data_IF_962550365484
#
_entry.id   IF_962550365484
#
_cell.length_a   1.000
_cell.length_b   1.000
_cell.length_c   1.000
_cell.angle_alpha   90.00
_cell.angle_beta   90.00
_cell.angle_gamma   90.00
#
_symmetry.space_group_name_H-M   'P 1'
#
loop_
_entity.id
_entity.type
_entity.pdbx_description
1 polymer ?
#
# COMPACT_ATOMS: atom_id res chain seq x y z
N UNK A 1 22.50 10.38 24.31
CA UNK A 1 22.00 10.32 22.92
C UNK A 1 21.36 8.80 22.80
N UNK A 2 20.13 9.07 21.81
CA UNK A 2 19.42 7.35 21.70
C UNK A 2 19.89 7.04 20.40
N UNK A 3 20.72 5.74 20.24
CA UNK A 3 21.17 5.28 19.12
C UNK A 3 20.39 4.04 18.53
N UNK A 4 19.88 3.47 17.90
CA UNK A 4 19.35 2.47 17.17
C UNK A 4 20.68 1.65 16.76
N UNK A 5 20.64 0.24 17.32
CA UNK A 5 21.48 -0.67 17.25
C UNK A 5 20.68 -2.26 16.76
N UNK A 6 21.55 -2.52 15.67
CA UNK A 6 21.14 -4.15 15.76
C UNK A 6 21.93 -5.08 17.19
N UNK A 7 20.91 -5.58 17.61
CA UNK A 7 21.71 -7.03 19.07
C UNK A 7 21.61 -8.20 18.39
N UNK A 8 22.24 -9.08 19.06
CA UNK A 8 22.38 -10.51 18.95
C UNK A 8 22.69 -10.77 20.15
N UNK A 9 22.56 -12.58 19.96
CA UNK A 9 23.26 -13.06 20.74
C UNK A 9 24.33 -12.94 22.22
N UNK A 10 24.85 -11.89 22.39
CA UNK A 10 25.77 -11.37 22.80
C UNK A 10 25.26 -10.11 23.94
N UNK A 11 23.92 -10.01 23.36
CA UNK A 11 23.25 -9.01 24.63
C UNK A 11 22.10 -9.59 24.91
N UNK A 12 21.72 -11.01 24.77
CA UNK A 12 20.82 -11.94 25.39
C UNK A 12 20.34 -11.84 26.78
N UNK A 13 20.88 -11.32 27.75
CA UNK A 13 20.88 -11.34 29.18
C UNK A 13 19.77 -9.70 29.35
N UNK A 14 20.34 -8.64 28.68
CA UNK A 14 19.84 -7.30 28.53
C UNK A 14 18.53 -7.07 27.96
N UNK A 15 18.18 -8.21 26.25
CA UNK A 15 16.84 -8.73 25.60
C UNK A 15 16.15 -9.16 26.39
N UNK A 16 16.21 -9.64 27.53
CA UNK A 16 15.17 -10.67 28.02
C UNK A 16 14.86 -9.65 29.20
N UNK A 17 15.71 -9.21 30.21
CA UNK A 17 15.66 -8.25 31.21
C UNK A 17 14.74 -7.47 30.14
N UNK A 18 14.55 -6.80 29.03
CA UNK A 18 13.82 -5.67 28.66
C UNK A 18 12.64 -5.78 28.21
N UNK A 19 12.32 -7.24 28.06
CA UNK A 19 10.91 -7.89 27.46
C UNK A 19 10.21 -8.21 28.40
N UNK A 20 10.50 -8.39 29.58
CA UNK A 20 10.48 -8.91 30.99
C UNK A 20 10.04 -7.85 31.37
N UNK A 21 10.16 -6.24 31.62
CA UNK A 21 9.82 -5.35 32.11
C UNK A 21 8.52 -4.81 31.11
N UNK A 22 8.37 -4.77 29.80
CA UNK A 22 7.58 -4.52 28.92
C UNK A 22 6.54 -5.03 29.02
N UNK A 23 6.54 -6.29 28.91
CA UNK A 23 5.90 -7.59 28.91
C UNK A 23 5.51 -8.50 29.82
N UNK A 24 5.04 -7.86 30.93
CA UNK A 24 5.19 -8.59 32.39
C UNK A 24 4.04 -10.33 32.54
N UNK A 25 3.01 -9.92 31.46
CA UNK A 25 2.41 -11.09 31.12
C UNK A 25 2.29 -11.71 29.94
N UNK A 26 2.97 -11.44 28.74
CA UNK A 26 3.14 -12.03 27.46
C UNK A 26 4.40 -12.39 27.21
N UNK A 27 5.73 -12.08 27.85
CA UNK A 27 6.73 -11.97 27.49
C UNK A 27 7.04 -13.75 26.68
N UNK A 28 8.27 -13.18 26.03
CA UNK A 28 8.42 -14.82 25.10
C UNK A 28 9.36 -15.56 26.65
N UNK A 29 8.96 -17.27 26.06
CA UNK A 29 10.02 -17.82 26.92
C UNK A 29 11.41 -17.80 26.66
N UNK A 30 12.24 -17.95 27.78
CA UNK A 30 13.73 -17.82 27.60
C UNK A 30 14.51 -18.75 26.57
N UNK A 31 13.59 -20.12 26.24
CA UNK A 31 14.12 -21.03 25.36
C UNK A 31 14.00 -20.66 23.49
N UNK A 32 12.85 -19.68 23.28
CA UNK A 32 12.47 -19.35 22.55
C UNK A 32 12.83 -17.86 22.09
N UNK A 33 13.57 -17.18 23.03
CA UNK A 33 14.56 -16.16 22.30
C UNK A 33 15.94 -16.62 21.99
N UNK A 34 16.14 -17.94 22.62
CA UNK A 34 17.79 -18.28 22.38
C UNK A 34 17.41 -18.94 20.35
N UNK A 35 16.69 -19.42 20.27
CA UNK A 35 16.11 -20.59 19.07
C UNK A 35 15.98 -19.23 17.81
N UNK A 36 15.12 -17.79 18.54
CA UNK A 36 14.93 -16.71 17.55
C UNK A 36 15.98 -16.05 16.99
N UNK A 37 17.23 -15.65 18.68
CA UNK A 37 18.31 -15.15 18.11
C UNK A 37 19.22 -15.43 17.12
N UNK A 38 19.44 -16.74 16.69
CA UNK A 38 19.81 -17.24 16.22
C UNK A 38 19.33 -17.58 14.77
N UNK A 39 18.12 -17.22 14.68
CA UNK A 39 17.89 -17.28 13.20
C UNK A 39 18.02 -16.01 12.63
N UNK A 40 18.67 -16.12 11.34
CA UNK A 40 18.91 -15.27 10.26
C UNK A 40 17.86 -14.55 9.91
N UNK A 41 16.76 -15.17 9.89
CA UNK A 41 15.38 -14.54 9.25
C UNK A 41 14.82 -13.55 10.34
N UNK A 42 15.03 -13.59 11.69
CA UNK A 42 14.85 -12.77 12.76
C UNK A 42 15.73 -11.91 12.89
N UNK A 43 15.39 -10.44 13.18
CA UNK A 43 16.50 -9.35 13.29
C UNK A 43 15.59 -8.67 15.21
N UNK A 44 16.87 -8.66 16.03
CA UNK A 44 16.39 -7.92 16.69
C UNK A 44 17.21 -6.10 17.05
N UNK A 45 16.06 -4.93 16.80
CA UNK A 45 16.72 -4.07 16.72
C UNK A 45 16.20 -3.13 18.54
N UNK A 46 17.07 -2.52 18.94
CA UNK A 46 17.33 -1.42 19.79
C UNK A 46 17.44 -0.24 19.60
N UNK A 47 16.81 1.00 20.15
CA UNK A 47 17.43 2.05 20.32
C UNK A 47 17.71 2.00 22.14
N UNK A 48 19.18 2.23 21.82
CA UNK A 48 20.15 2.49 23.28
C UNK A 48 20.39 3.76 23.44
N UNK A 49 20.25 4.20 25.12
CA UNK A 49 21.07 5.44 25.47
C UNK A 49 22.03 4.94 26.73
N UNK A 50 23.13 5.30 26.06
CA UNK A 50 24.87 4.82 27.10
C UNK A 50 24.29 2.83 26.39
N UNK A 51 24.21 2.34 27.64
CA UNK A 51 24.19 0.97 27.83
C UNK A 51 22.89 0.12 27.87
N UNK A 52 21.61 1.12 28.03
CA UNK A 52 20.09 0.44 28.34
C UNK A 52 19.42 0.65 26.92
N UNK A 53 19.04 -0.53 27.13
CA UNK A 53 18.28 -0.43 26.06
C UNK A 53 16.46 0.10 26.32
N UNK A 54 16.49 1.41 25.60
CA UNK A 54 14.80 2.44 26.00
C UNK A 54 14.23 2.08 24.90
N UNK A 55 14.22 1.27 23.65
CA UNK A 55 13.02 0.88 23.24
C UNK A 55 13.68 -0.68 22.53
N UNK A 56 12.77 -1.53 21.82
CA UNK A 56 12.72 -2.02 20.77
C UNK A 56 11.83 -2.77 19.29
N UNK A 57 12.45 -2.85 18.59
CA UNK A 57 11.39 -4.07 17.12
C UNK A 57 12.23 -5.04 16.96
N UNK A 58 11.37 -5.86 17.38
CA UNK A 58 11.72 -7.34 16.60
C UNK A 58 10.88 -8.32 15.67
N UNK A 59 11.45 -8.51 14.65
CA UNK A 59 11.10 -8.57 13.19
C UNK A 59 11.03 -10.17 12.88
N UNK A 60 10.49 -10.44 11.96
CA UNK A 60 11.01 -11.84 11.38
C UNK A 60 10.64 -11.84 9.72
N UNK A 61 11.38 -11.97 8.79
CA UNK A 61 11.13 -12.17 7.63
C UNK A 61 10.63 -13.23 7.17
N UNK A 62 9.46 -13.18 6.97
CA UNK A 62 8.34 -14.57 6.33
C UNK A 62 8.94 -14.40 4.70
N UNK A 63 9.63 -14.03 4.30
CA UNK A 63 9.65 -14.27 2.11
C UNK A 63 10.24 -15.69 2.34
N UNK A 64 9.60 -15.78 1.36
CA UNK A 64 9.17 -17.29 0.20
C UNK A 64 8.06 -18.31 0.86
N UNK A 65 7.28 -17.82 2.41
CA UNK A 65 6.68 -18.92 3.14
C UNK A 65 5.25 -17.84 2.91
N UNK A 66 5.43 -16.71 3.35
CA UNK A 66 3.76 -15.71 3.05
C UNK A 66 4.49 -14.50 2.64
N UNK A 67 5.71 -14.06 2.50
CA UNK A 67 5.90 -13.25 1.85
C UNK A 67 5.98 -11.57 2.45
N UNK A 68 5.85 -11.94 3.50
CA UNK A 68 5.65 -10.80 4.51
C UNK A 68 6.89 -10.39 5.65
N UNK A 69 6.97 -9.14 6.15
CA UNK A 69 7.81 -8.79 7.35
C UNK A 69 7.05 -8.97 8.49
N UNK A 70 7.43 -9.59 9.54
CA UNK A 70 6.52 -9.66 10.35
C UNK A 70 7.03 -8.95 11.17
N UNK A 71 6.23 -8.02 12.49
CA UNK A 71 6.43 -7.76 13.52
C UNK A 71 6.12 -8.10 14.58
N UNK A 72 6.93 -8.85 15.46
CA UNK A 72 6.92 -10.14 16.31
C UNK A 72 7.05 -9.16 17.70
N UNK A 73 7.86 -8.13 17.84
CA UNK A 73 7.41 -7.69 19.45
C UNK A 73 7.74 -5.93 18.86
N UNK A 74 7.22 -5.15 19.64
CA UNK A 74 7.44 -3.61 19.64
C UNK A 74 7.61 -2.97 21.32
N UNK A 75 8.01 -2.21 22.13
CA UNK A 75 8.08 -1.62 22.87
C UNK A 75 9.02 -0.52 23.20
N UNK A 76 8.67 0.17 24.06
CA UNK A 76 9.46 1.33 24.67
C UNK A 76 9.25 1.71 26.22
N UNK A 77 10.54 1.90 26.74
CA UNK A 77 10.66 1.64 27.92
C UNK A 77 9.81 2.58 28.55
N UNK A 78 9.00 2.16 29.86
CA UNK A 78 8.21 2.89 30.00
C UNK A 78 8.58 4.70 30.87
N UNK A 79 9.36 4.62 31.29
CA UNK A 79 10.29 6.38 31.18
C UNK A 79 10.40 7.09 30.35
N UNK A 80 10.30 6.26 28.85
CA UNK A 80 10.90 7.12 27.63
C UNK A 80 9.91 7.28 26.70
N UNK A 81 8.33 6.77 27.07
CA UNK A 81 7.19 6.46 26.33
C UNK A 81 6.78 7.98 25.93
N UNK A 82 5.97 8.37 25.29
CA UNK A 82 5.51 9.42 24.71
C UNK A 82 6.15 10.56 23.94
N UNK A 83 8.02 9.73 23.66
CA UNK A 83 8.65 11.12 23.30
C UNK A 83 8.55 10.51 21.49
N UNK A 84 8.10 9.60 20.86
CA UNK A 84 8.11 9.29 19.49
C UNK A 84 9.05 8.31 19.07
N UNK A 85 9.53 7.74 20.01
CA UNK A 85 10.19 6.50 19.73
C UNK A 85 9.90 5.28 19.69
N UNK A 86 8.34 4.86 19.79
CA UNK A 86 7.42 3.87 19.09
C UNK A 86 7.69 4.09 16.99
N UNK A 87 7.29 5.53 17.25
CA UNK A 87 7.05 6.10 15.31
C UNK A 87 8.52 5.70 14.85
N UNK A 88 9.62 5.88 15.94
CA UNK A 88 11.05 5.93 14.96
C UNK A 88 10.89 4.36 14.87
N UNK A 89 10.43 3.29 15.52
CA UNK A 89 10.64 1.97 15.39
C UNK A 89 10.25 1.63 14.06
N UNK A 90 8.33 2.14 14.31
CA UNK A 90 8.00 1.91 12.98
C UNK A 90 8.37 2.10 11.60
N UNK A 91 9.00 3.39 11.38
CA UNK A 91 9.76 3.77 10.16
C UNK A 91 11.36 2.98 9.99
N UNK A 92 11.48 2.41 10.98
CA UNK A 92 12.69 1.71 10.52
C UNK A 92 11.85 -0.02 10.09
N UNK A 93 10.88 -0.50 11.12
CA UNK A 93 10.25 -1.70 9.95
C UNK A 93 9.94 -1.46 8.64
N UNK A 94 9.67 -0.51 8.18
CA UNK A 94 9.44 -0.10 6.80
C UNK A 94 10.09 0.01 6.28
N UNK A 95 11.89 0.95 6.37
CA UNK A 95 13.20 0.35 5.63
C UNK A 95 13.49 -0.46 5.89
N UNK A 96 13.12 -1.94 6.64
CA UNK A 96 13.68 -3.12 6.57
C UNK A 96 12.93 -3.70 5.33
N UNK A 97 11.61 -3.37 5.66
CA UNK A 97 10.38 -4.13 4.33
C UNK A 97 11.02 -4.13 3.40
N UNK A 98 11.63 -2.36 2.68
CA UNK A 98 12.10 -2.33 1.42
C UNK A 98 12.97 -2.56 1.12
N UNK A 99 14.20 -2.93 2.27
CA UNK A 99 14.91 -3.35 2.16
C UNK A 99 15.33 -5.04 1.48
N UNK A 100 14.04 -4.98 2.18
CA UNK A 100 14.17 -7.23 1.75
C UNK A 100 13.33 -7.59 0.44
N UNK A 101 12.78 -6.18 -0.30
CA UNK A 101 11.47 -6.48 -1.05
C UNK A 101 10.22 -7.02 -1.27
N UNK A 102 9.97 -7.05 0.46
CA UNK A 102 8.63 -7.40 0.66
C UNK A 102 7.72 -6.50 0.66
N UNK A 103 6.63 -6.64 0.19
CA UNK A 103 5.46 -5.67 -0.14
C UNK A 103 4.28 -5.48 1.33
N UNK A 104 4.50 -6.05 1.83
CA UNK A 104 3.65 -6.07 3.44
C UNK A 104 4.11 -6.62 4.69
N UNK A 105 3.39 -5.37 5.87
CA UNK A 105 4.15 -5.80 7.11
C UNK A 105 2.93 -6.04 7.87
N UNK A 106 3.11 -7.49 8.75
CA UNK A 106 2.41 -7.49 9.33
C UNK A 106 2.31 -7.46 11.02
N UNK A 107 1.15 -7.08 11.33
CA UNK A 107 1.75 -7.21 13.00
C UNK A 107 0.20 -6.94 13.89
N UNK A 108 0.48 -7.60 15.10
CA UNK A 108 -0.76 -7.46 16.10
C UNK A 108 -1.13 -6.99 17.40
N UNK A 109 -1.94 -6.86 17.56
CA UNK A 109 -2.28 -6.25 19.22
C UNK A 109 -3.50 -6.79 19.86
N UNK A 110 -3.60 -6.30 21.19
CA UNK A 110 -4.91 -6.79 21.74
C UNK A 110 -5.71 -5.77 21.55
N UNK A 111 -7.16 -6.02 21.40
CA UNK A 111 -7.89 -5.39 21.45
C UNK A 111 -8.01 -3.85 22.56
N UNK A 112 -7.64 -4.51 23.48
CA UNK A 112 -7.71 -3.21 25.03
C UNK A 112 -6.56 -2.59 24.75
N UNK A 113 -5.49 -2.52 23.83
CA UNK A 113 -3.99 -1.80 23.59
C UNK A 113 -4.39 -0.85 22.92
N UNK A 114 -5.33 -0.10 23.04
CA UNK A 114 -5.61 1.43 22.30
C UNK A 114 -4.40 2.03 21.79
N UNK A 115 -3.47 2.09 22.52
CA UNK A 115 -2.07 3.03 22.57
C UNK A 115 -1.58 2.76 21.16
N UNK A 116 -1.14 1.20 20.65
CA UNK A 116 -1.11 0.70 20.17
C UNK A 116 -1.52 0.85 18.30
N UNK A 117 -2.48 0.27 18.64
CA UNK A 117 -3.82 0.38 17.75
C UNK A 117 -3.64 1.94 17.32
N UNK A 118 -3.63 2.74 18.00
CA UNK A 118 -3.53 4.77 17.58
C UNK A 118 -2.22 4.40 16.79
N UNK A 119 -0.84 3.84 16.85
CA UNK A 119 0.34 3.81 16.62
C UNK A 119 -0.01 3.07 15.19
N UNK A 120 -0.54 2.04 14.87
CA UNK A 120 -0.50 1.44 13.75
C UNK A 120 -1.66 2.39 13.09
N UNK A 121 -2.50 2.54 13.27
CA UNK A 121 -2.98 4.29 12.11
C UNK A 121 -2.34 4.88 12.21
N UNK A 122 -1.81 5.80 12.89
CA UNK A 122 -0.69 7.12 12.33
C UNK A 122 0.28 6.57 11.62
N UNK A 123 0.53 5.22 11.40
CA UNK A 123 1.85 4.65 10.67
C UNK A 123 1.20 4.21 9.57
N UNK A 124 0.19 4.71 9.01
CA UNK A 124 -0.66 4.00 7.87
C UNK A 124 -0.60 2.29 8.06
N UNK A 125 -0.51 1.66 9.04
CA UNK A 125 -0.97 0.65 9.03
C UNK A 125 -2.68 0.58 9.25
N UNK A 126 -3.76 -1.00 9.04
CA UNK A 126 -4.67 -0.92 8.60
C UNK A 126 -5.22 -2.29 9.16
N UNK A 127 -6.09 -2.34 10.41
CA UNK A 127 -7.11 -3.27 10.21
C UNK A 127 -6.68 -4.38 9.51
N UNK A 128 -6.84 -5.65 9.20
CA UNK A 128 -6.87 -6.15 7.95
C UNK A 128 -7.87 -7.68 9.01
N UNK A 129 -7.72 -8.50 9.75
CA UNK A 129 -8.33 -9.33 10.90
C UNK A 129 -8.51 -9.30 11.78
N UNK A 130 -9.76 -9.11 12.37
CA UNK A 130 -10.12 -9.43 14.21
C UNK A 130 -10.32 -11.02 14.31
N UNK A 131 -9.78 -11.49 15.27
CA UNK A 131 -9.73 -13.01 15.67
C UNK A 131 -9.96 -13.22 17.12
N UNK A 132 -11.65 -12.93 17.70
CA UNK A 132 -12.04 -12.77 19.27
C UNK A 132 -11.56 -13.20 20.10
N UNK A 133 -11.09 -15.09 19.83
CA UNK A 133 -10.12 -15.51 21.31
C UNK A 133 -8.53 -15.61 20.58
N UNK A 134 -7.63 -14.69 20.10
CA UNK A 134 -6.62 -14.40 19.38
C UNK A 134 -5.55 -14.34 21.15
N UNK A 135 -6.05 -13.91 21.28
CA UNK A 135 -5.12 -13.88 23.20
C UNK A 135 -5.97 -14.73 24.47
N UNK A 136 -4.82 -15.40 25.31
CA UNK A 136 -5.56 -16.31 26.66
C UNK A 136 -5.16 -15.87 27.29
N UNK A 137 -4.74 -14.67 27.94
CA UNK A 137 -4.11 -14.55 29.56
C UNK A 137 -4.17 -13.08 29.35
N UNK A 138 -5.51 -12.22 29.86
CA UNK A 138 -6.77 -12.63 29.66
C UNK A 138 -7.02 -13.42 28.10
N UNK A 139 -8.10 -13.90 27.91
CA UNK A 139 -8.67 -14.30 26.54
C UNK A 139 -9.69 -12.74 26.29
N UNK A 140 -9.16 -12.27 25.05
CA UNK A 140 -9.53 -11.52 24.22
C UNK A 140 -9.07 -11.67 22.79
N UNK A 141 -9.80 -10.50 22.32
CA UNK A 141 -9.66 -10.48 20.61
C UNK A 141 -8.22 -9.56 20.17
N UNK A 142 -7.97 -10.55 19.02
CA UNK A 142 -6.41 -10.06 18.64
C UNK A 142 -7.04 -9.13 17.28
N UNK A 143 -5.97 -7.95 17.18
CA UNK A 143 -6.23 -6.81 16.07
C UNK A 143 -5.15 -7.15 15.28
N UNK A 144 -5.51 -7.78 14.08
CA UNK A 144 -4.30 -8.02 13.14
C UNK A 144 -4.13 -6.85 12.24
N UNK A 145 -2.77 -6.26 11.76
CA UNK A 145 -2.62 -5.15 11.31
C UNK A 145 -1.67 -5.35 10.48
N UNK A 146 -2.18 -4.94 8.88
CA UNK A 146 -1.00 -4.57 7.67
C UNK A 146 -0.41 -3.18 6.91
N UNK A 147 0.47 -3.07 6.99
CA UNK A 147 0.86 -1.98 6.31
C UNK A 147 1.70 -2.69 4.96
N UNK A 148 0.97 -1.92 4.25
CA UNK A 148 1.29 -1.80 2.46
C UNK A 148 2.23 -0.77 2.24
N UNK A 149 3.79 -1.72 2.19
CA UNK A 149 4.99 -0.58 1.57
C UNK A 149 4.26 0.18 -0.07
N UNK A 150 4.02 1.13 -0.06
CA UNK A 150 3.37 2.29 -1.19
C UNK A 150 3.40 1.34 -2.35
N UNK A 151 2.07 1.24 -2.87
CA UNK A 151 1.79 0.61 -3.70
C UNK A 151 3.03 0.08 -4.71
N UNK A 152 3.56 -0.98 -5.12
CA UNK A 152 4.46 -1.64 -5.37
C UNK A 152 4.56 -1.01 -6.85
N UNK A 153 6.48 -0.23 -6.72
CA UNK A 153 6.63 0.28 -7.43
C UNK A 153 6.70 -0.24 -8.91
N UNK A 154 6.46 -1.22 -8.36
CA UNK A 154 6.68 -2.16 -9.92
C UNK A 154 5.40 -2.14 -10.77
N UNK A 155 3.90 -2.49 -9.92
CA UNK A 155 2.87 -2.19 -10.61
C UNK A 155 2.48 -0.76 -10.44
N UNK A 156 3.11 0.50 -10.29
CA UNK A 156 2.76 1.32 -11.05
C UNK A 156 3.68 2.02 -12.17
N UNK A 157 4.61 1.22 -11.95
CA UNK A 157 5.30 1.71 -13.10
C UNK A 157 4.71 1.09 -14.58
N UNK A 158 4.65 0.12 -14.30
CA UNK A 158 3.76 -0.92 -15.18
C UNK A 158 2.49 -0.50 -15.19
N UNK A 159 1.50 0.04 -14.43
CA UNK A 159 0.16 0.81 -14.93
C UNK A 159 0.10 1.81 -15.83
N UNK A 160 1.38 2.34 -15.20
CA UNK A 160 1.74 3.73 -15.67
C UNK A 160 2.05 3.81 -17.24
N UNK A 161 3.10 2.98 -17.52
CA UNK A 161 3.92 2.13 -19.01
C UNK A 161 2.77 1.83 -19.86
N UNK A 162 1.66 1.56 -19.40
CA UNK A 162 0.87 0.53 -19.89
C UNK A 162 -0.58 1.55 -20.68
N UNK A 163 -1.07 2.99 -19.51
CA UNK A 163 -2.22 3.58 -19.86
C UNK A 163 -0.91 4.22 -20.92
N UNK A 164 0.32 4.85 -20.88
CA UNK A 164 1.14 5.65 -21.84
C UNK A 164 1.08 4.31 -23.04
N UNK A 165 1.06 3.49 -23.36
CA UNK A 165 1.20 2.26 -24.45
C UNK A 165 -0.12 2.25 -24.78
N UNK A 166 -1.31 2.07 -24.23
CA UNK A 166 -2.35 1.82 -24.64
C UNK A 166 -3.35 3.45 -25.40
N UNK A 167 -4.42 3.45 -24.66
CA UNK A 167 -5.52 4.71 -24.94
C UNK A 167 -5.04 5.62 -25.19
N UNK A 168 -3.78 6.13 -23.87
CA UNK A 168 -2.99 7.56 -23.98
C UNK A 168 -2.33 7.57 -25.03
N UNK A 169 -1.94 6.69 -25.30
CA UNK A 169 -0.52 6.66 -26.39
C UNK A 169 -0.62 5.88 -27.68
N UNK A 170 -2.23 5.89 -27.95
CA UNK A 170 -2.65 5.86 -29.40
C UNK A 170 -2.06 4.60 -29.34
N UNK A 171 -2.26 3.93 -28.64
CA UNK A 171 -1.78 2.22 -28.92
C UNK A 171 -3.06 1.80 -29.88
N UNK A 172 -2.19 0.00 -30.28
CA UNK A 172 -3.31 -0.56 -31.02
C UNK A 172 -4.33 -1.26 -30.71
N UNK A 173 -5.23 -0.91 -31.17
CA UNK A 173 -6.87 -2.45 -30.56
C UNK A 173 -6.10 -3.36 -31.27
N UNK A 174 -6.71 -4.82 -30.08
CA UNK A 174 -6.46 -6.02 -30.07
C UNK A 174 -7.77 -6.27 -30.80
N UNK A 175 -8.45 -7.56 -30.66
CA UNK A 175 -9.53 -8.22 -30.83
C UNK A 175 -10.74 -8.24 -29.70
N UNK A 176 -11.46 -7.61 -30.05
CA UNK A 176 -12.72 -7.11 -29.29
C UNK A 176 -12.81 -8.25 -27.86
N UNK A 177 -12.77 -8.51 -27.14
CA UNK A 177 -13.79 -9.31 -26.20
C UNK A 177 -15.01 -9.23 -26.30
N UNK A 178 -15.81 -8.18 -26.42
CA UNK A 178 -17.15 -7.96 -26.29
C UNK A 178 -18.05 -7.53 -27.81
N UNK A 179 -19.26 -7.32 -28.08
CA UNK A 179 -19.61 -7.03 -29.25
C UNK A 179 -19.50 -5.93 -29.61
N UNK A 180 -18.53 -5.00 -30.23
CA UNK A 180 -18.01 -3.77 -30.88
C UNK A 180 -17.34 -3.08 -30.12
N UNK A 181 -16.44 -3.48 -29.02
CA UNK A 181 -15.44 -3.18 -27.71
C UNK A 181 -14.64 -3.14 -28.60
N UNK A 182 -14.06 -1.56 -28.14
CA UNK A 182 -12.36 -1.23 -28.30
C UNK A 182 -11.41 -1.96 -27.36
N UNK A 183 -10.45 -2.31 -27.72
CA UNK A 183 -9.76 -3.25 -26.41
C UNK A 183 -8.38 -3.21 -27.02
N UNK A 184 -7.78 -3.12 -25.71
CA UNK A 184 -6.21 -2.45 -25.86
C UNK A 184 -5.36 -3.24 -24.71
N UNK A 185 -4.35 -3.91 -25.40
CA UNK A 185 -3.58 -5.02 -23.94
C UNK A 185 -2.27 -4.57 -23.77
N UNK A 186 -1.61 -4.36 -23.16
CA UNK A 186 -0.23 -4.18 -22.90
C UNK A 186 0.34 -5.03 -21.80
N UNK A 187 1.61 -5.98 -22.22
CA UNK A 187 1.73 -7.36 -21.34
C UNK A 187 3.47 -6.82 -21.43
N UNK A 188 3.88 -7.22 -20.04
CA UNK A 188 5.17 -6.88 -19.67
C UNK A 188 5.73 -7.78 -17.96
N UNK A 189 6.29 -9.11 -18.83
CA UNK A 189 6.92 -10.22 -17.94
C UNK A 189 5.63 -10.48 -17.15
N UNK A 190 5.52 -10.69 -16.19
CA UNK A 190 4.22 -11.51 -15.17
C UNK A 190 3.29 -10.34 -15.20
N UNK A 191 3.12 -9.38 -15.77
CA UNK A 191 1.83 -8.07 -15.51
C UNK A 191 0.93 -8.26 -17.30
N UNK A 192 -0.25 -8.18 -16.73
CA UNK A 192 -0.98 -7.86 -17.88
C UNK A 192 -2.24 -6.94 -17.35
N UNK A 193 -2.49 -5.49 -18.48
CA UNK A 193 -3.03 -4.71 -18.29
C UNK A 193 -3.65 -4.62 -19.36
N UNK A 194 -5.15 -4.53 -19.37
CA UNK A 194 -6.39 -4.85 -20.33
C UNK A 194 -7.41 -3.66 -20.40
N UNK A 195 -7.39 -2.41 -21.21
CA UNK A 195 -8.41 -1.54 -21.48
C UNK A 195 -9.63 -1.77 -22.24
N UNK A 196 -10.87 -2.08 -22.05
CA UNK A 196 -11.77 -2.50 -22.78
C UNK A 196 -13.03 -1.16 -23.00
N UNK A 197 -13.36 -0.74 -23.68
CA UNK A 197 -14.52 0.45 -23.58
C UNK A 197 -15.90 -0.20 -24.94
N UNK A 198 -16.83 0.24 -24.81
CA UNK A 198 -17.96 0.90 -25.62
C UNK A 198 -18.25 2.46 -25.95
N UNK A 199 -18.44 2.38 -26.92
CA UNK A 199 -18.76 3.83 -27.41
C UNK A 199 -18.23 4.44 -27.69
N UNK A 200 -17.80 6.35 -28.15
CA UNK A 200 -17.47 7.42 -28.34
C UNK A 200 -17.72 8.41 -27.64
N UNK A 201 -18.37 9.07 -28.35
CA UNK A 201 -19.09 10.55 -27.39
C UNK A 201 -19.66 10.21 -26.10
N UNK A 202 -20.25 8.66 -25.73
CA UNK A 202 -20.83 8.49 -24.78
C UNK A 202 -20.43 6.79 -24.46
N UNK A 203 -19.93 6.58 -23.53
CA UNK A 203 -19.00 5.40 -23.21
C UNK A 203 -18.95 5.02 -21.74
N UNK A 204 -18.89 3.22 -21.70
CA UNK A 204 -18.48 3.06 -20.29
C UNK A 204 -17.25 1.88 -20.72
N UNK A 205 -16.39 1.70 -19.77
CA UNK A 205 -15.19 0.65 -20.42
C UNK A 205 -14.98 0.40 -18.67
N UNK A 206 -13.48 -0.63 -18.39
CA UNK A 206 -12.92 -1.53 -17.54
C UNK A 206 -11.43 -1.29 -17.87
N UNK A 207 -10.70 -0.86 -17.09
CA UNK A 207 -9.00 -1.36 -16.88
C UNK A 207 -9.50 -2.62 -16.06
N UNK A 208 -7.94 -3.23 -16.29
CA UNK A 208 -7.65 -4.54 -15.31
C UNK A 208 -6.15 -4.78 -15.62
N UNK A 209 -6.09 -5.09 -14.18
CA UNK A 209 -4.72 -5.83 -14.47
C UNK A 209 -4.34 -7.49 -13.48
N UNK A 210 -4.11 -7.63 -13.95
CA UNK A 210 -3.31 -9.34 -13.90
C UNK A 210 -1.84 -9.37 -13.71
N UNK A 211 -1.61 -10.39 -12.18
CA UNK A 211 -0.42 -10.55 -12.00
C UNK A 211 -0.05 -12.08 -11.90
N UNK A 212 0.77 -13.14 -12.50
CA UNK A 212 0.84 -14.19 -13.09
C UNK A 212 -0.18 -14.93 -13.33
N UNK A 213 -1.07 -14.38 -14.22
CA UNK A 213 -2.89 -14.63 -15.05
C UNK A 213 -4.48 -14.60 -13.80
N UNK A 214 -3.55 -13.99 -12.32
CA UNK A 214 -4.66 -13.84 -11.22
C UNK A 214 -4.91 -12.41 -11.64
N UNK A 215 -6.33 -12.02 -11.58
CA UNK A 215 -6.83 -11.03 -11.30
C UNK A 215 -6.11 -9.98 -10.21
N UNK A 216 -5.58 -8.83 -10.23
CA UNK A 216 -4.92 -7.86 -9.53
C UNK A 216 -5.91 -6.76 -8.96
N UNK A 217 -6.55 -6.54 -9.86
CA UNK A 217 -6.98 -4.79 -9.69
C UNK A 217 -7.99 -4.51 -10.92
N UNK A 218 -9.00 -3.43 -10.86
CA UNK A 218 -9.60 -3.34 -11.94
C UNK A 218 -10.53 -1.61 -11.17
N UNK A 219 -10.54 -0.67 -12.79
CA UNK A 219 -11.79 0.54 -12.53
C UNK A 219 -12.50 0.62 -13.43
N UNK A 220 -13.52 0.63 -13.10
CA UNK A 220 -14.51 0.73 -13.98
C UNK A 220 -14.96 2.44 -14.52
N UNK A 221 -15.34 3.10 -15.63
CA UNK A 221 -15.79 4.09 -15.59
C UNK A 221 -16.71 4.13 -16.41
N UNK A 222 -17.32 5.33 -17.02
CA UNK A 222 -18.10 6.22 -17.73
C UNK A 222 -18.01 7.45 -17.70
N UNK A 223 -18.42 7.62 -18.70
CA UNK A 223 -18.16 9.24 -19.74
C UNK A 223 -18.96 9.38 -20.41
N UNK A 224 -18.88 11.02 -21.07
CA UNK A 224 -19.85 11.84 -22.13
C UNK A 224 -18.99 13.20 -22.71
N UNK A 225 -19.48 13.24 -23.87
CA UNK A 225 -18.70 14.54 -24.31
C UNK A 225 -20.68 15.66 -24.09
N UNK A 226 -20.47 16.39 -23.05
CA UNK A 226 -21.52 17.31 -22.76
C UNK A 226 -21.45 18.64 -23.62
N UNK A 227 -20.49 18.97 -24.16
CA UNK A 227 -20.36 20.52 -25.38
C UNK A 227 -19.77 20.08 -26.40
N UNK A 228 -19.82 21.53 -26.95
CA UNK A 228 -18.74 21.22 -27.99
C UNK A 228 -17.51 21.73 -28.36
N UNK A 229 -16.65 21.49 -29.06
CA UNK A 229 -14.99 21.78 -29.31
C UNK A 229 -14.46 20.53 -28.36
N UNK A 230 -15.07 19.71 -27.66
CA UNK A 230 -14.21 18.38 -27.14
C UNK A 230 -13.17 18.41 -28.07
N UNK A 231 -11.85 17.74 -27.43
CA UNK A 231 -10.80 17.32 -28.01
C UNK A 231 -10.43 16.17 -27.29
N UNK A 232 -10.57 15.13 -28.20
CA UNK A 232 -9.84 13.70 -27.70
C UNK A 232 -8.21 13.47 -27.71
N UNK A 233 -7.41 14.78 -28.25
CA UNK A 233 -6.03 14.61 -28.33
C UNK A 233 -5.31 14.97 -26.76
N UNK A 234 -6.54 15.87 -26.53
CA UNK A 234 -6.47 17.01 -25.12
C UNK A 234 -6.46 15.78 -24.05
N UNK A 235 -8.03 15.60 -23.96
CA UNK A 235 -7.86 14.05 -22.40
C UNK A 235 -6.67 13.23 -22.47
N UNK A 236 -6.20 12.64 -24.27
CA UNK A 236 -4.97 11.80 -23.95
C UNK A 236 -4.00 12.26 -23.33
N UNK A 237 -3.55 14.02 -23.91
CA UNK A 237 -2.70 14.46 -22.96
C UNK A 237 -2.71 14.39 -21.83
N UNK A 238 -3.55 14.97 -21.02
CA UNK A 238 -4.00 14.79 -19.72
C UNK A 238 -3.77 13.52 -18.96
N UNK A 239 -4.12 12.49 -19.80
CA UNK A 239 -3.98 10.72 -19.36
C UNK A 239 -2.85 10.57 -19.27
N UNK A 240 -1.62 11.23 -20.40
CA UNK A 240 -0.41 10.72 -20.23
C UNK A 240 0.37 10.75 -18.70
N UNK A 241 -0.16 12.20 -18.20
CA UNK A 241 0.58 12.76 -17.10
C UNK A 241 -0.20 12.01 -15.31
N UNK A 242 -0.25 10.74 -15.94
CA UNK A 242 -0.63 9.87 -14.53
C UNK A 242 -0.12 10.05 -13.45
N UNK A 243 -0.30 10.47 -12.37
CA UNK A 243 0.41 10.61 -11.43
C UNK A 243 1.37 9.03 -10.18
N UNK A 244 2.07 8.78 -10.22
CA UNK A 244 2.84 7.75 -9.38
C UNK A 244 1.86 7.80 -8.31
N UNK A 245 1.44 8.57 -7.36
CA UNK A 245 0.70 8.83 -6.40
C UNK A 245 -0.95 7.87 -6.40
N UNK A 246 -1.47 8.27 -7.22
CA UNK A 246 -2.66 7.85 -7.73
C UNK A 246 -2.77 7.87 -9.31
N UNK A 247 -2.07 6.30 -9.66
CA UNK A 247 -2.18 6.22 -11.32
C UNK A 247 -3.51 5.88 -11.28
N UNK A 248 -4.20 6.57 -11.39
CA UNK A 248 -6.18 6.02 -11.93
C UNK A 248 -6.19 6.93 -13.50
N UNK A 249 -6.16 7.78 -13.57
CA UNK A 249 -6.28 8.66 -14.42
C UNK A 249 -5.40 9.82 -14.82
N UNK A 250 -5.79 11.14 -15.17
CA UNK A 250 -4.82 12.10 -15.49
C UNK A 250 -4.05 12.92 -13.95
N UNK A 251 -3.44 13.51 -13.97
CA UNK A 251 -3.64 14.34 -13.09
C UNK A 251 -4.30 15.35 -12.25
N UNK A 252 -4.51 16.11 -10.96
CA UNK A 252 -4.96 16.92 -10.69
C UNK A 252 -5.56 18.19 -11.17
N UNK A 253 -4.80 18.84 -11.81
CA UNK A 253 -5.02 19.70 -12.91
C UNK A 253 -4.16 19.55 -13.71
N UNK A 254 -4.58 19.90 -14.97
CA UNK A 254 -4.12 20.28 -16.25
C UNK A 254 -4.39 21.24 -17.23
N UNK A 255 -3.68 22.49 -17.80
CA UNK A 255 -4.16 23.37 -18.77
C UNK A 255 -3.34 23.58 -20.08
N UNK A 256 -3.76 23.52 -21.10
CA UNK A 256 -3.26 23.63 -22.25
C UNK A 256 -4.45 24.35 -23.18
N UNK A 257 -3.73 25.88 -23.44
CA UNK A 257 -4.30 27.36 -23.92
C UNK A 257 -5.68 27.22 -23.47
N UNK A 258 -7.04 27.18 -24.07
CA UNK A 258 -8.36 27.29 -24.11
C UNK A 258 -8.73 26.16 -22.93
N UNK A 259 -8.12 25.11 -22.86
CA UNK A 259 -8.65 23.53 -22.39
C UNK A 259 -7.99 23.62 -20.83
N UNK A 260 -8.81 23.03 -19.69
CA UNK A 260 -8.19 22.36 -18.36
C UNK A 260 -9.13 21.36 -18.31
N UNK A 261 -8.39 20.15 -17.59
CA UNK A 261 -8.70 19.40 -17.18
C UNK A 261 -8.85 18.91 -15.74
N UNK A 262 -9.50 18.50 -14.88
CA UNK A 262 -9.39 18.43 -13.68
C UNK A 262 -10.01 17.05 -13.39
N UNK A 263 -9.37 15.90 -12.20
CA UNK A 263 -9.50 15.17 -11.39
C UNK A 263 -9.50 15.19 -10.23
N UNK A 264 -10.72 14.93 -9.74
CA UNK A 264 -10.69 14.98 -8.41
C UNK A 264 -10.72 13.44 -7.76
N UNK A 265 -10.06 12.41 -6.64
CA UNK A 265 -10.45 11.03 -6.61
C UNK A 265 -10.49 11.22 -5.07
N UNK A 266 -11.35 10.84 -4.66
CA UNK A 266 -11.97 9.90 -2.87
C UNK A 266 -10.85 8.08 -2.90
N UNK A 267 -10.33 7.88 -2.07
CA UNK A 267 -9.89 7.23 -1.87
C UNK A 267 -8.25 6.51 -2.72
N UNK A 268 -7.74 5.21 -2.35
CA UNK A 268 -6.41 4.98 -2.58
C UNK A 268 -6.16 4.10 -3.65
N UNK A 269 -5.35 3.65 -3.79
CA UNK A 269 -5.32 1.72 -4.84
C UNK A 269 -6.05 0.92 -4.62
N UNK A 270 -6.84 0.26 -3.64
CA UNK A 270 -7.24 -0.74 -3.02
C UNK A 270 -8.76 -0.39 -3.40
N UNK A 271 -9.66 0.66 -2.94
CA UNK A 271 -10.68 1.11 -2.94
C UNK A 271 -10.70 2.94 -3.36
N UNK A 272 -11.24 2.98 -4.50
CA UNK A 272 -11.36 4.75 -4.84
C UNK A 272 -13.00 4.60 -5.53
N UNK A 273 -13.00 6.30 -5.92
CA UNK A 273 -14.06 6.53 -6.92
C UNK A 273 -13.80 8.14 -7.40
N UNK A 274 -13.59 8.52 -8.16
CA UNK A 274 -13.75 9.79 -9.06
C UNK A 274 -14.15 10.50 -9.73
N UNK A 275 -13.97 11.52 -10.40
CA UNK A 275 -14.40 12.35 -11.34
C UNK A 275 -13.22 13.11 -11.98
N UNK A 276 -13.58 12.77 -13.53
CA UNK A 276 -12.03 13.71 -14.27
C UNK A 276 -13.28 14.76 -15.09
N UNK A 277 -13.43 15.98 -15.48
CA UNK A 277 -14.17 16.65 -16.29
C UNK A 277 -12.81 17.57 -16.93
N UNK A 278 -13.47 18.25 -18.29
CA UNK A 278 -12.59 19.06 -19.38
C UNK A 278 -13.47 20.19 -19.44
N UNK A 279 -12.93 21.23 -19.22
CA UNK A 279 -13.78 22.28 -19.23
C UNK A 279 -12.89 23.60 -20.73
N UNK A 280 -13.29 23.75 -21.46
CA UNK A 280 -12.93 24.61 -22.26
C UNK A 280 -13.26 26.28 -22.32
N UNK A 281 -12.86 27.26 -22.41
CA UNK A 281 -13.33 28.96 -22.17
C UNK A 281 -14.36 28.93 -20.81
N UNK A 282 -13.40 28.05 -19.82
CA UNK A 282 -14.73 27.99 -18.90
C UNK A 282 -15.70 27.25 -18.58
N UNK A 283 -16.35 26.55 -19.70
CA UNK A 283 -17.66 25.59 -19.56
C UNK A 283 -16.92 24.12 -19.76
N UNK A 284 -17.82 23.55 -19.00
CA UNK A 284 -17.55 22.01 -18.27
C UNK A 284 -18.12 21.31 -20.05
N UNK A 285 -17.37 20.44 -20.82
CA UNK A 285 -17.66 20.11 -22.01
C UNK A 285 -17.67 18.47 -21.99
N UNK A 286 -17.01 18.25 -20.89
CA UNK A 286 -17.31 16.45 -20.90
C UNK A 286 -16.91 16.25 -19.53
N UNK A 287 -17.61 15.34 -19.16
CA UNK A 287 -17.28 14.62 -17.71
C UNK A 287 -16.95 12.85 -17.47
N UNK A 288 -16.29 12.52 -16.96
CA UNK A 288 -16.50 10.90 -16.70
C UNK A 288 -16.27 10.26 -15.06
N UNK A 289 -16.93 9.30 -14.58
CA UNK A 289 -16.98 8.72 -13.61
C UNK A 289 -15.82 7.57 -13.18
N UNK A 290 -15.18 7.68 -12.65
CA UNK A 290 -14.68 5.93 -11.94
C UNK A 290 -14.59 5.63 -10.73
N UNK A 291 -14.35 4.12 -10.73
CA UNK A 291 -14.43 3.68 -9.27
C UNK A 291 -13.62 2.21 -9.64
N UNK A 292 -12.87 1.84 -8.55
CA UNK A 292 -11.87 0.89 -8.53
C UNK A 292 -11.75 -0.13 -7.40
N UNK A 293 -10.73 -0.70 -7.44
CA UNK A 293 -9.90 -1.36 -6.10
C UNK A 293 -9.40 -2.48 -6.57
N UNK A 294 -8.54 -3.21 -5.48
CA UNK A 294 -8.30 -4.13 -5.40
C UNK A 294 -9.13 -5.83 -5.85
N UNK A 295 -8.69 -6.35 -6.43
CA UNK A 295 -10.00 -7.50 -6.67
C UNK A 295 -9.17 -9.18 -5.89
N UNK A 296 -10.02 -9.91 -5.14
CA UNK A 296 -9.71 -11.19 -5.16
C UNK A 296 -10.98 -12.25 -5.81
N UNK A 297 -10.32 -13.06 -5.65
CA UNK A 297 -10.56 -14.10 -6.49
C UNK A 297 -10.41 -15.63 -5.34
#
# INVERSE_FOLDING_TARGET
MIEMKKLGMESYDAILEFDKLCFPTDCWKEEDWKDLLEDDRATYYALVEGDKIVGDLFTYNWSGENDYLKIMNIAVHPDYRKQGLAMKLMEYAKEECKKSDLMKICAETRASNVAMQTLFEKCSYRLNKVEEDGYNNPTEAEFKYVYISKMDKQITDFLIKAKQATYAGKGAETVSSREKSHDLIYEDGDYMYYDTYLGGNKFAGEEALWIKKNPYWSMNYVGRVIGENFSGDFLKEALLLVPEEKPFRGPAEHTNGDYKYECCIDGDFEWFHGKETISYKGNVIYECYFHGGLIEG
#
